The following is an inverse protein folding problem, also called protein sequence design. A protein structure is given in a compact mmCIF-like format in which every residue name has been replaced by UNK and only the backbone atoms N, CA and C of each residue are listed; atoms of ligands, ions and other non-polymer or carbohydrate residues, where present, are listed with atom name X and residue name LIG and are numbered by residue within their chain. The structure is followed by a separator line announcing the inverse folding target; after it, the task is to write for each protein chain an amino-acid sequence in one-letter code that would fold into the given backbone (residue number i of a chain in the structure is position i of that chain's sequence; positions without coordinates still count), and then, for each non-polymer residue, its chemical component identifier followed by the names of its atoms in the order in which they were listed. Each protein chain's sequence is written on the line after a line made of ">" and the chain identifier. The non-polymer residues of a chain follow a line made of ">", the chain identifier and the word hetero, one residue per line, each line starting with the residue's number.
data_IF_336436333343
#
_entry.id   IF_336436333343
#
_cell.length_a   1.000
_cell.length_b   1.000
_cell.length_c   1.000
_cell.angle_alpha   90.00
_cell.angle_beta   90.00
_cell.angle_gamma   90.00
#
_symmetry.space_group_name_H-M   'P 1'
#
loop_
_entity.id
_entity.type
_entity.pdbx_description
1 polymer ?
#
# COMPACT_ATOMS: atom_id res chain seq x y z
N UNK A 1 -44.82 -27.98 -12.48
CA UNK A 1 -44.81 -29.55 -12.77
C UNK A 1 -43.71 -29.95 -13.56
N UNK A 2 -43.21 -31.16 -13.19
CA UNK A 2 -41.98 -31.67 -13.67
C UNK A 2 -40.75 -31.40 -12.84
N UNK A 3 -39.84 -32.43 -12.19
CA UNK A 3 -39.47 -33.84 -11.91
C UNK A 3 -39.73 -34.43 -13.44
N UNK A 4 -38.38 -34.86 -13.77
CA UNK A 4 -37.35 -35.50 -12.40
C UNK A 4 -36.38 -36.14 -13.82
N UNK A 5 -34.92 -36.91 -13.03
CA UNK A 5 -34.03 -37.93 -13.29
C UNK A 5 -33.43 -38.08 -14.20
N UNK A 6 -32.02 -38.04 -14.15
CA UNK A 6 -30.77 -39.17 -14.29
C UNK A 6 -30.32 -39.55 -15.57
N UNK A 7 -29.16 -39.33 -16.18
CA UNK A 7 -28.24 -39.85 -16.95
C UNK A 7 -26.86 -39.62 -16.25
N UNK A 8 -25.56 -39.77 -16.22
CA UNK A 8 -24.65 -41.27 -15.62
C UNK A 8 -23.85 -40.96 -15.61
N UNK A 9 -23.41 -41.85 -14.73
CA UNK A 9 -22.00 -41.50 -14.76
C UNK A 9 -20.54 -42.52 -15.56
N UNK A 10 -20.18 -41.74 -16.59
CA UNK A 10 -19.29 -42.25 -17.33
C UNK A 10 -17.65 -41.83 -17.22
N UNK A 11 -17.20 -41.70 -16.05
CA UNK A 11 -15.58 -41.87 -16.40
C UNK A 11 -15.15 -42.65 -16.99
N UNK A 12 -14.16 -42.35 -17.97
CA UNK A 12 -12.94 -42.43 -18.22
C UNK A 12 -12.44 -41.77 -20.04
N UNK A 13 -11.14 -41.64 -19.41
CA UNK A 13 -10.45 -40.52 -20.35
C UNK A 13 -9.03 -39.89 -20.48
N UNK A 14 -7.68 -40.50 -19.83
CA UNK A 14 -6.76 -39.79 -19.71
C UNK A 14 -6.23 -38.78 -20.84
N UNK A 15 -6.47 -38.06 -20.70
CA UNK A 15 -5.41 -36.80 -21.61
C UNK A 15 -5.92 -35.54 -21.00
N UNK A 16 -4.24 -34.86 -20.85
CA UNK A 16 -4.23 -33.16 -21.28
C UNK A 16 -5.35 -32.56 -19.69
N UNK A 17 -4.42 -32.33 -18.73
CA UNK A 17 -4.22 -31.08 -17.75
C UNK A 17 -4.53 -29.44 -18.16
N UNK A 18 -5.74 -29.32 -18.85
CA UNK A 18 -6.00 -27.86 -18.54
C UNK A 18 -5.74 -27.83 -17.01
N UNK A 19 -4.68 -27.05 -16.75
CA UNK A 19 -4.17 -26.42 -15.47
C UNK A 19 -4.93 -24.54 -15.73
N UNK A 20 -5.94 -24.96 -15.78
CA UNK A 20 -7.03 -23.67 -15.78
C UNK A 20 -5.71 -22.58 -14.60
N UNK A 21 -4.93 -21.83 -15.55
CA UNK A 21 -4.29 -20.98 -14.93
C UNK A 21 -5.01 -19.83 -13.75
N UNK A 22 -4.71 -20.29 -12.47
CA UNK A 22 -5.08 -19.03 -11.42
C UNK A 22 -4.38 -17.80 -12.23
N UNK A 23 -4.78 -16.86 -12.31
CA UNK A 23 -4.86 -15.43 -12.65
C UNK A 23 -4.49 -15.11 -11.07
N UNK A 24 -3.67 -15.28 -10.32
CA UNK A 24 -3.49 -14.64 -9.07
C UNK A 24 -3.22 -13.19 -9.51
N UNK A 25 -4.40 -12.20 -9.25
CA UNK A 25 -4.10 -10.71 -9.17
C UNK A 25 -3.29 -10.53 -8.06
N UNK A 26 -2.00 -10.16 -8.19
CA UNK A 26 -1.20 -9.81 -7.20
C UNK A 26 -1.53 -8.53 -6.86
N UNK A 27 -2.38 -8.57 -5.52
CA UNK A 27 -1.95 -6.76 -5.26
C UNK A 27 -1.06 -5.90 -5.06
N UNK A 28 -1.09 -4.97 -6.38
CA UNK A 28 0.43 -4.30 -6.50
C UNK A 28 0.79 -3.78 -4.98
N UNK A 29 2.23 -3.34 -4.97
CA UNK A 29 3.05 -3.09 -3.74
C UNK A 29 2.39 -1.62 -3.70
N UNK A 30 2.15 -1.12 -2.06
CA UNK A 30 1.53 -0.07 -1.90
C UNK A 30 2.88 0.83 -1.50
N UNK A 31 3.61 1.91 -1.72
CA UNK A 31 4.15 2.68 -1.60
C UNK A 31 3.80 3.77 -0.88
N UNK A 32 4.90 4.73 0.30
CA UNK A 32 4.39 5.80 1.04
C UNK A 32 6.15 6.26 0.88
N UNK A 33 6.08 7.26 0.78
CA UNK A 33 7.64 7.98 0.53
C UNK A 33 7.54 8.24 2.37
N UNK A 34 9.06 8.39 2.81
CA UNK A 34 9.60 8.30 4.02
C UNK A 34 10.94 9.01 4.45
N UNK A 35 10.47 10.43 4.79
CA UNK A 35 11.48 10.91 5.44
C UNK A 35 12.12 10.55 6.47
N UNK A 36 13.99 10.47 6.86
CA UNK A 36 14.38 10.36 8.22
C UNK A 36 14.59 11.51 8.95
N UNK A 37 14.55 11.71 10.08
CA UNK A 37 14.67 12.14 10.77
C UNK A 37 15.13 11.91 12.21
N UNK A 38 15.39 13.10 13.26
CA UNK A 38 16.11 12.84 14.72
C UNK A 38 15.02 12.25 15.63
N UNK A 39 13.42 11.78 14.84
CA UNK A 39 12.59 11.13 15.90
C UNK A 39 12.21 9.78 15.38
N UNK A 40 12.69 9.89 14.06
CA UNK A 40 13.05 8.48 13.32
C UNK A 40 12.62 8.31 12.08
N UNK A 41 11.97 7.94 11.23
CA UNK A 41 11.11 7.70 9.69
C UNK A 41 10.16 8.44 9.82
N UNK A 42 9.58 9.74 9.26
CA UNK A 42 8.60 10.20 9.32
C UNK A 42 7.60 10.35 7.70
N UNK A 43 6.29 9.76 7.28
CA UNK A 43 5.73 10.24 6.17
C UNK A 43 5.92 10.95 5.36
N UNK A 44 5.52 11.32 4.07
CA UNK A 44 5.80 12.30 3.27
C UNK A 44 4.08 12.64 3.08
N UNK A 45 3.11 13.41 3.27
CA UNK A 45 1.84 13.53 3.17
C UNK A 45 1.10 11.94 3.55
N UNK A 46 -0.48 12.04 3.45
CA UNK A 46 -1.27 11.36 4.09
C UNK A 46 -1.73 10.34 3.04
N UNK A 47 -1.35 10.09 1.64
CA UNK A 47 -2.08 9.29 0.84
C UNK A 47 -0.64 7.73 0.56
N UNK A 48 -1.43 6.58 0.36
CA UNK A 48 -0.95 5.57 -0.37
C UNK A 48 -0.42 5.41 -1.32
N UNK A 49 0.52 4.90 -2.39
CA UNK A 49 0.38 4.91 -3.52
C UNK A 49 0.44 3.45 -4.12
N UNK A 50 -0.24 3.08 -5.16
CA UNK A 50 -0.25 1.62 -5.61
C UNK A 50 -0.09 1.83 -6.90
N UNK A 51 0.78 1.45 -7.15
CA UNK A 51 1.20 1.71 -8.94
C UNK A 51 1.90 3.10 -9.58
N UNK A 52 2.38 4.04 -8.16
CA UNK A 52 2.28 5.24 -8.82
C UNK A 52 1.02 6.14 -8.56
N UNK A 53 0.06 5.30 -8.41
CA UNK A 53 -1.37 6.47 -8.71
C UNK A 53 -2.02 6.02 -6.76
N UNK A 54 -2.09 7.11 -6.43
CA UNK A 54 -2.88 7.63 -5.21
C UNK A 54 -4.23 6.53 -4.64
N UNK A 55 -4.03 5.76 -3.57
CA UNK A 55 -4.71 4.60 -3.31
C UNK A 55 -5.11 5.43 -2.20
N UNK A 56 -6.80 5.99 -2.78
CA UNK A 56 -7.88 6.31 -1.89
C UNK A 56 -8.30 5.10 -0.49
N UNK A 57 -8.55 4.46 -1.02
CA UNK A 57 -9.30 3.04 -0.22
C UNK A 57 -8.15 2.64 1.16
N UNK A 58 -6.86 3.47 0.94
CA UNK A 58 -5.55 3.15 2.32
C UNK A 58 -5.73 4.39 2.92
N UNK A 59 -6.04 5.57 2.09
CA UNK A 59 -5.53 6.73 3.00
C UNK A 59 -6.48 6.71 4.53
N UNK A 60 -7.55 6.37 5.07
CA UNK A 60 -8.11 6.48 6.64
C UNK A 60 -6.93 6.01 7.49
N UNK A 61 -6.37 4.90 6.99
CA UNK A 61 -5.46 4.41 7.86
C UNK A 61 -4.48 4.90 8.48
N UNK A 62 -4.20 6.55 8.04
CA UNK A 62 -2.95 7.49 8.59
C UNK A 62 -4.23 8.29 9.46
N UNK A 63 -5.38 8.34 9.75
CA UNK A 63 -5.89 9.28 10.94
C UNK A 63 -4.89 9.70 11.77
N UNK A 64 -4.87 10.89 12.26
CA UNK A 64 -3.74 11.65 13.07
C UNK A 64 -2.39 10.98 13.09
N UNK A 65 -1.63 10.72 12.36
CA UNK A 65 -0.45 10.08 12.29
C UNK A 65 0.61 11.48 11.95
N UNK A 66 1.75 11.65 12.37
CA UNK A 66 2.49 12.78 11.86
C UNK A 66 2.76 12.63 10.76
N UNK A 67 2.97 13.21 9.97
CA UNK A 67 3.12 13.47 8.45
C UNK A 67 4.29 14.89 8.34
N UNK A 68 4.99 14.95 7.46
CA UNK A 68 5.86 15.73 6.81
C UNK A 68 4.85 16.60 5.75
N UNK A 69 4.52 17.89 6.36
CA UNK A 69 3.43 18.93 5.14
C UNK A 69 4.59 19.29 4.01
N UNK A 70 4.91 18.33 3.06
CA UNK A 70 5.62 18.46 1.60
C UNK A 70 4.91 17.47 0.74
N UNK A 71 5.14 18.06 -0.66
CA UNK A 71 4.47 17.13 -1.60
C UNK A 71 5.37 16.11 -1.77
N UNK A 72 4.97 14.67 -2.18
CA UNK A 72 5.66 13.94 -2.62
C UNK A 72 7.16 14.24 -3.43
N UNK A 73 6.69 14.73 -4.71
CA UNK A 73 7.25 14.79 -6.04
C UNK A 73 8.42 16.32 -5.58
N UNK A 74 8.04 16.84 -4.20
CA UNK A 74 9.36 17.57 -3.76
C UNK A 74 10.30 16.45 -2.92
N UNK A 75 9.45 15.67 -2.33
CA UNK A 75 10.47 14.91 -1.49
C UNK A 75 11.37 13.90 -2.36
N UNK A 76 10.63 13.69 -3.55
CA UNK A 76 11.85 12.81 -4.38
C UNK A 76 12.88 13.82 -4.71
N UNK A 77 12.69 15.00 -4.87
CA UNK A 77 13.74 16.02 -5.64
C UNK A 77 14.52 16.10 -4.44
N UNK A 78 14.58 15.78 -3.24
CA UNK A 78 15.60 16.18 -2.14
C UNK A 78 16.84 15.46 -2.30
N UNK A 79 17.63 16.38 -2.30
CA UNK A 79 19.14 15.28 -2.40
C UNK A 79 19.36 14.58 -1.00
N UNK A 80 20.16 13.12 -1.73
CA UNK A 80 20.19 12.31 -0.33
C UNK A 80 20.99 13.17 0.74
N UNK A 81 20.82 12.14 1.98
CA UNK A 81 21.46 12.96 3.02
C UNK A 81 21.87 14.47 3.25
N UNK A 82 20.85 15.21 2.84
CA UNK A 82 21.26 16.53 3.04
C UNK A 82 20.10 16.98 3.98
N UNK A 83 20.30 17.56 4.85
CA UNK A 83 19.41 18.07 5.75
C UNK A 83 18.83 19.04 5.95
N UNK A 84 17.54 19.15 5.35
CA UNK A 84 16.27 20.12 5.32
C UNK A 84 15.65 20.65 6.26
N UNK A 85 14.97 21.32 6.66
CA UNK A 85 13.85 21.80 7.58
C UNK A 85 12.62 21.64 7.02
N UNK A 86 12.24 20.44 7.23
CA UNK A 86 10.45 20.17 6.88
C UNK A 86 9.63 20.97 8.23
N UNK A 87 8.38 21.17 7.69
CA UNK A 87 7.18 21.52 8.55
C UNK A 87 6.69 20.19 8.61
N UNK A 88 6.04 19.91 9.72
CA UNK A 88 5.04 18.55 9.94
C UNK A 88 3.63 19.20 10.41
N UNK A 89 3.40 18.24 10.49
CA UNK A 89 1.25 18.41 10.54
C UNK A 89 1.25 16.70 10.98
N UNK A 90 -0.62 16.51 11.11
CA UNK A 90 -1.01 15.80 11.45
C UNK A 90 -2.08 15.09 10.39
N UNK A 91 -2.46 13.92 9.79
CA UNK A 91 -3.44 13.65 9.07
C UNK A 91 -4.18 13.61 9.76
N UNK A 92 -5.12 14.51 8.56
CA UNK A 92 -7.15 14.70 8.38
C UNK A 92 -7.20 14.11 7.11
N UNK A 93 -8.03 13.00 6.92
CA UNK A 93 -8.11 12.29 6.19
C UNK A 93 -6.95 12.12 5.28
N UNK A 94 -7.39 12.32 3.85
CA UNK A 94 -5.97 12.61 2.85
C UNK A 94 -4.98 13.83 2.76
N UNK A 95 -5.03 14.67 3.79
CA UNK A 95 -4.51 15.78 4.04
C UNK A 95 -4.14 15.98 4.91
N UNK A 96 -2.26 16.37 4.91
CA UNK A 96 -1.58 16.78 6.14
C UNK A 96 -1.57 17.94 6.25
N UNK A 97 -2.46 18.39 7.71
CA UNK A 97 -2.64 19.56 8.49
C UNK A 97 -1.67 20.04 9.12
N UNK A 98 -1.45 21.37 8.80
CA UNK A 98 0.44 22.06 9.36
C UNK A 98 -0.02 21.90 10.90
N UNK A 99 0.88 21.60 11.51
CA UNK A 99 1.37 21.71 13.02
C UNK A 99 1.62 23.11 13.36
N UNK A 100 2.00 23.58 12.49
CA UNK A 100 3.41 24.66 12.82
C UNK A 100 4.87 24.29 13.53
N UNK A 101 4.94 23.20 13.99
CA UNK A 101 5.96 22.76 14.11
C UNK A 101 7.09 21.91 12.94
N UNK A 102 8.19 22.19 13.04
CA UNK A 102 9.15 21.68 11.76
C UNK A 102 10.21 20.58 12.51
N UNK A 103 11.18 20.10 11.74
CA UNK A 103 11.71 19.43 11.59
C UNK A 103 13.24 19.22 11.17
N UNK A 104 14.02 18.92 11.31
CA UNK A 104 15.38 18.50 10.66
C UNK A 104 15.22 17.01 9.96
N UNK A 105 15.26 16.77 8.84
CA UNK A 105 14.68 15.58 7.51
C UNK A 105 15.89 15.48 6.29
N UNK A 106 15.98 14.38 6.26
CA UNK A 106 16.47 14.31 5.17
C UNK A 106 16.19 12.87 3.97
N UNK A 107 16.65 13.04 2.77
CA UNK A 107 16.32 11.89 1.69
C UNK A 107 17.02 10.64 2.31
N UNK A 108 17.25 9.86 2.36
CA UNK A 108 17.84 8.51 2.34
C UNK A 108 17.96 8.01 0.63
N UNK A 109 19.03 7.17 0.55
CA UNK A 109 18.87 6.41 -0.93
C UNK A 109 18.15 5.48 -1.30
N UNK A 110 17.67 4.80 0.13
CA UNK A 110 16.69 3.48 -0.02
C UNK A 110 15.19 4.25 -0.38
N UNK A 111 14.71 5.22 -0.50
CA UNK A 111 13.68 5.82 -0.59
C UNK A 111 12.64 5.29 -2.04
N UNK A 112 13.16 4.50 -2.88
CA UNK A 112 12.96 3.82 -3.52
C UNK A 112 12.39 2.17 -3.00
N UNK A 113 11.20 2.01 -3.29
CA UNK A 113 10.72 0.51 -2.92
C UNK A 113 11.58 -0.05 -3.24
N UNK A 114 12.61 -0.90 -2.10
CA UNK A 114 13.19 -1.93 -2.91
C UNK A 114 12.57 -3.10 -3.65
N UNK A 115 12.41 -3.36 -4.56
CA UNK A 115 11.51 -4.70 -5.51
C UNK A 115 11.54 -6.15 -4.03
N UNK A 116 11.96 -5.97 -3.10
CA UNK A 116 12.17 -6.73 -2.14
C UNK A 116 11.36 -6.91 -0.93
N UNK A 117 11.24 -5.38 -0.47
CA UNK A 117 10.69 -4.69 0.80
C UNK A 117 9.26 -4.49 0.73
N UNK A 118 8.29 -5.85 0.32
CA UNK A 118 6.73 -6.05 0.06
C UNK A 118 6.18 -6.27 1.46
N UNK A 119 6.27 -5.33 2.44
CA UNK A 119 5.38 -5.52 3.52
C UNK A 119 4.15 -5.49 3.35
N UNK A 120 3.81 -7.04 3.19
CA UNK A 120 2.52 -7.70 3.13
C UNK A 120 1.66 -6.71 4.83
N UNK A 121 0.81 -5.25 4.68
CA UNK A 121 -0.47 -5.49 5.53
C UNK A 121 -0.83 -6.07 6.09
N UNK A 122 -0.87 -6.91 7.20
CA UNK A 122 -1.53 -7.88 8.22
C UNK A 122 -2.92 -7.87 7.62
N UNK A 123 -3.27 -9.01 7.78
CA UNK A 123 -4.76 -9.75 6.92
C UNK A 123 -6.00 -9.10 7.68
N UNK A 124 -6.65 -8.41 6.75
CA UNK A 124 -8.09 -8.06 6.63
C UNK A 124 -8.74 -9.57 6.52
N UNK A 125 -8.75 -10.12 7.94
CA UNK A 125 -10.03 -11.01 7.99
C UNK A 125 -10.88 -11.81 7.32
N UNK A 126 -10.32 -13.05 7.28
CA UNK A 126 -10.82 -14.39 6.94
C UNK A 126 -12.28 -14.20 7.75
N UNK A 127 -13.10 -14.01 6.92
CA UNK A 127 -14.76 -14.37 7.29
C UNK A 127 -15.67 -14.90 5.90
N UNK A 128 -15.59 -15.67 5.91
CA UNK A 128 -16.65 -16.70 5.46
C UNK A 128 -16.27 -17.85 4.60
N UNK A 129 -16.75 -19.16 5.70
CA UNK A 129 -18.57 -18.91 6.32
C UNK A 129 -18.80 -20.30 5.24
N UNK A 130 -18.32 -21.41 5.55
CA UNK A 130 -18.92 -22.62 5.13
C UNK A 130 -20.48 -23.12 5.85
N UNK A 131 -21.25 -22.80 5.10
CA UNK A 131 -23.09 -23.46 5.35
C UNK A 131 -23.77 -23.83 3.65
#
# INVERSE_FOLDING_TARGET
>A
MMRSSSFGLLVLGYASLLVLGLCQTTKAPIFAPQLDTPAGPIFVGCIYYRNGIPDVDTTYLRLSQTCVNTTVQAALQMKEYVNYTCPLGVCSDDICQSSGLRIGCWKVSSMLPDLNSMTMLPNDREADGSN
#
